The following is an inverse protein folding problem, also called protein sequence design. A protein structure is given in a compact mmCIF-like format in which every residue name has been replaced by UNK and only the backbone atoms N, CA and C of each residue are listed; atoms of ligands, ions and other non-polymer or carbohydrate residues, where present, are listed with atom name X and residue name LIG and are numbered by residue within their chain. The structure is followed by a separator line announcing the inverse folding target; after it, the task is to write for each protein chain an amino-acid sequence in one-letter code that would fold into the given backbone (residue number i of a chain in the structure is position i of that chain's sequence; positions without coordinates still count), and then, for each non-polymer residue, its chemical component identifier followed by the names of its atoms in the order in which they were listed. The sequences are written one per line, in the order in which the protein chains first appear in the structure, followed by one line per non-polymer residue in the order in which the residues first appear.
data_IF_314258057667
#
_entry.id   IF_314258057667
#
_cell.length_a   1.000
_cell.length_b   1.000
_cell.length_c   1.000
_cell.angle_alpha   90.00
_cell.angle_beta   90.00
_cell.angle_gamma   90.00
#
_symmetry.space_group_name_H-M   'P 1'
#
loop_
_entity.id
_entity.type
_entity.pdbx_description
1 polymer ?
#
# COMPACT_ATOMS: atom_id res chain seq x y z
N UNK A 1 50.27 -9.24 -7.88
CA UNK A 1 49.10 -8.31 -7.07
C UNK A 1 49.56 -7.05 -6.68
N UNK A 2 48.42 -6.46 -7.60
CA UNK A 2 48.19 -4.88 -6.58
C UNK A 2 46.80 -4.79 -6.39
N UNK A 3 46.67 -4.56 -4.96
CA UNK A 3 45.58 -3.57 -4.35
C UNK A 3 45.41 -2.45 -4.83
N UNK A 4 44.11 -2.56 -5.72
CA UNK A 4 43.92 -1.05 -5.90
C UNK A 4 42.15 -0.79 -6.18
N UNK A 5 41.95 -1.57 -4.66
CA UNK A 5 40.44 -1.41 -4.45
C UNK A 5 39.61 0.00 -4.32
N UNK A 6 39.24 0.67 -5.09
CA UNK A 6 39.17 1.97 -5.40
C UNK A 6 38.47 2.35 -3.82
N UNK A 7 39.24 3.23 -3.39
CA UNK A 7 38.79 4.38 -2.35
C UNK A 7 37.95 5.30 -2.64
N UNK A 8 36.20 4.88 -2.98
CA UNK A 8 35.25 5.43 -3.15
C UNK A 8 34.89 6.58 -1.28
N UNK A 9 35.58 7.49 -1.61
CA UNK A 9 34.93 7.87 -0.22
C UNK A 9 33.21 8.25 -0.96
N UNK A 10 32.88 7.83 0.63
CA UNK A 10 30.95 7.59 0.72
C UNK A 10 30.71 8.83 0.77
N UNK A 11 30.97 10.03 -0.24
CA UNK A 11 30.32 11.51 -0.27
C UNK A 11 28.71 11.22 -0.33
N UNK A 12 28.70 11.62 1.44
CA UNK A 12 26.70 11.82 1.96
C UNK A 12 26.52 12.90 0.73
N UNK A 13 25.93 12.28 -0.03
CA UNK A 13 25.06 13.01 -0.89
C UNK A 13 23.21 12.95 -0.51
N UNK A 14 22.73 14.33 0.45
CA UNK A 14 21.62 14.41 0.74
C UNK A 14 21.17 15.00 -0.60
N UNK A 15 20.07 15.26 -0.97
CA UNK A 15 19.52 16.02 -2.42
C UNK A 15 17.92 16.59 -1.74
N UNK A 16 17.09 17.95 -1.43
CA UNK A 16 16.27 18.39 -1.28
C UNK A 16 16.02 18.67 -2.50
N UNK A 17 14.98 18.64 -3.16
CA UNK A 17 14.21 18.69 -4.50
C UNK A 17 12.59 19.94 -4.27
N UNK A 18 12.43 21.04 -4.68
CA UNK A 18 11.42 21.53 -4.53
C UNK A 18 10.87 21.95 -5.57
N UNK A 19 9.74 21.59 -5.92
CA UNK A 19 9.11 21.97 -7.03
C UNK A 19 7.74 22.10 -7.24
N UNK A 20 7.00 22.56 -8.18
CA UNK A 20 5.80 23.21 -7.78
C UNK A 20 4.73 22.97 -9.01
N UNK A 21 4.34 21.10 -8.76
CA UNK A 21 3.78 20.29 -9.26
C UNK A 21 2.00 20.73 -9.39
N UNK A 22 1.23 20.90 -10.45
CA UNK A 22 -0.20 21.35 -10.33
C UNK A 22 -0.36 21.82 -9.34
N UNK A 23 0.19 23.19 -9.16
CA UNK A 23 -0.37 24.60 -8.01
C UNK A 23 -0.21 23.78 -6.92
N UNK A 24 0.73 22.82 -6.80
CA UNK A 24 1.05 22.08 -4.80
C UNK A 24 2.32 22.52 -4.86
N UNK A 25 2.70 23.16 -3.93
CA UNK A 25 4.19 22.74 -3.27
C UNK A 25 4.92 21.58 -2.95
N UNK A 26 5.64 20.81 -3.09
CA UNK A 26 6.42 19.35 -3.75
C UNK A 26 7.77 19.52 -2.91
N UNK A 27 8.00 18.57 -2.16
CA UNK A 27 9.15 18.46 -1.38
C UNK A 27 9.57 17.00 -1.53
N UNK A 28 11.27 16.73 -2.52
CA UNK A 28 11.71 15.45 -2.20
C UNK A 28 12.77 15.22 -1.47
N UNK A 29 13.42 14.29 -0.74
CA UNK A 29 14.64 14.54 -0.34
C UNK A 29 14.66 13.05 -0.21
N UNK A 30 16.11 12.87 -0.45
CA UNK A 30 16.93 11.90 -1.34
C UNK A 30 18.31 11.52 -0.42
N UNK A 31 18.51 10.61 -0.12
CA UNK A 31 19.81 10.13 0.53
C UNK A 31 19.57 9.43 2.15
N UNK A 32 21.20 9.34 2.25
CA UNK A 32 21.54 8.93 3.50
C UNK A 32 21.79 9.77 4.70
N UNK A 33 21.00 10.39 5.44
CA UNK A 33 20.97 11.60 6.57
C UNK A 33 21.35 10.87 7.21
N UNK A 34 23.08 11.18 8.17
CA UNK A 34 23.62 10.92 9.16
C UNK A 34 23.38 11.99 10.22
N UNK A 35 22.83 12.97 9.75
CA UNK A 35 22.78 14.54 10.71
C UNK A 35 21.34 14.80 9.88
N UNK A 36 20.16 13.86 11.05
CA UNK A 36 18.90 13.44 10.84
C UNK A 36 17.68 14.97 11.22
N UNK A 37 18.79 15.91 11.46
CA UNK A 37 17.82 17.19 12.20
C UNK A 37 17.87 18.66 11.47
N UNK A 38 18.84 18.87 10.61
CA UNK A 38 19.04 20.33 9.69
C UNK A 38 17.97 19.80 8.30
N UNK A 39 17.66 19.17 7.55
CA UNK A 39 16.86 18.53 6.22
C UNK A 39 15.73 18.89 6.55
N UNK A 40 15.05 18.59 7.38
CA UNK A 40 13.92 18.02 8.52
C UNK A 40 13.33 19.35 8.72
N UNK A 41 14.43 20.61 9.63
CA UNK A 41 13.86 21.35 9.98
C UNK A 41 13.71 22.69 8.83
N UNK A 42 14.24 22.42 7.90
CA UNK A 42 13.47 23.44 6.66
C UNK A 42 12.58 22.83 5.74
N UNK A 43 12.23 21.42 5.76
CA UNK A 43 10.38 21.18 5.37
C UNK A 43 9.71 21.75 6.55
N UNK A 44 9.82 22.55 7.32
CA UNK A 44 8.80 22.94 8.59
C UNK A 44 8.58 24.52 8.25
N UNK A 45 9.89 24.94 8.06
CA UNK A 45 9.12 26.45 7.64
C UNK A 45 8.45 27.09 6.17
N UNK A 46 7.64 25.54 5.29
CA UNK A 46 7.12 26.25 4.12
C UNK A 46 5.45 25.58 4.59
N UNK A 47 4.72 25.86 3.22
CA UNK A 47 3.54 25.32 3.09
C UNK A 47 3.57 24.03 2.15
N UNK A 48 4.06 22.85 2.28
CA UNK A 48 4.00 21.92 1.19
C UNK A 48 2.61 20.96 1.61
N UNK A 49 2.31 20.30 0.23
CA UNK A 49 1.12 19.46 -0.01
C UNK A 49 2.03 18.13 -0.07
N UNK A 50 2.55 17.95 -0.12
CA UNK A 50 3.03 16.70 -0.61
C UNK A 50 5.13 16.36 -0.36
N UNK A 51 5.11 15.71 0.29
CA UNK A 51 6.16 15.14 0.88
C UNK A 51 6.75 13.45 0.05
N UNK A 52 8.02 13.80 -0.24
CA UNK A 52 8.67 12.34 -0.80
C UNK A 52 10.03 12.06 -0.15
N UNK A 53 10.09 11.46 0.52
CA UNK A 53 10.73 10.58 1.16
C UNK A 53 11.73 9.29 0.66
N UNK A 54 13.24 9.10 -0.36
CA UNK A 54 13.69 8.33 -0.52
C UNK A 54 15.00 7.58 0.02
N UNK A 55 15.23 6.50 0.28
CA UNK A 55 16.77 6.07 0.86
C UNK A 55 17.01 6.62 2.27
N UNK A 56 16.38 6.86 3.12
CA UNK A 56 15.89 7.48 4.74
C UNK A 56 15.90 6.13 5.82
N UNK A 57 16.53 7.16 7.05
CA UNK A 57 16.64 6.15 8.13
C UNK A 57 15.83 7.39 9.08
N UNK A 58 14.72 6.60 9.26
CA UNK A 58 13.63 7.67 9.96
C UNK A 58 13.48 7.12 11.03
N UNK A 59 13.53 7.77 12.42
CA UNK A 59 14.10 7.15 13.48
C UNK A 59 12.83 8.90 14.28
N UNK A 60 12.44 8.38 15.38
CA UNK A 60 11.45 8.71 16.30
C UNK A 60 12.08 10.61 16.60
N UNK A 61 13.25 10.63 17.08
CA UNK A 61 14.00 12.16 17.45
C UNK A 61 13.95 12.57 16.07
N UNK A 62 13.35 12.82 14.91
CA UNK A 62 13.39 13.30 13.94
C UNK A 62 12.08 14.20 13.44
N UNK A 63 11.05 13.46 14.80
CA UNK A 63 9.77 13.92 15.13
C UNK A 63 9.48 14.70 16.16
N UNK A 64 10.75 14.81 17.28
CA UNK A 64 10.41 15.36 18.64
C UNK A 64 10.44 16.57 19.16
N UNK A 65 10.47 17.41 18.12
CA UNK A 65 10.69 19.07 17.74
C UNK A 65 9.90 19.65 16.94
N UNK A 66 8.63 19.20 16.66
CA UNK A 66 7.88 19.63 15.27
C UNK A 66 6.61 20.10 15.69
N UNK A 67 6.22 21.54 14.63
CA UNK A 67 5.21 22.08 14.83
C UNK A 67 4.30 21.43 13.77
N UNK A 68 2.88 21.02 13.63
CA UNK A 68 1.89 20.34 12.82
C UNK A 68 2.37 20.81 11.30
N UNK A 69 2.38 19.72 10.63
CA UNK A 69 2.54 20.12 8.75
C UNK A 69 1.42 19.92 8.59
N UNK A 70 0.31 21.17 9.10
CA UNK A 70 -0.80 21.22 8.62
C UNK A 70 -1.40 21.22 7.16
N UNK A 71 -0.64 21.45 6.33
CA UNK A 71 -0.90 21.63 4.62
C UNK A 71 -0.43 20.22 4.00
N UNK A 72 0.38 19.75 4.56
CA UNK A 72 0.67 18.27 4.27
C UNK A 72 -0.40 16.97 4.17
N UNK A 73 -0.53 16.88 2.67
CA UNK A 73 -1.92 16.20 2.29
C UNK A 73 -1.38 14.41 1.54
N UNK A 74 -0.26 14.49 1.17
CA UNK A 74 0.33 13.52 0.74
C UNK A 74 1.94 13.03 1.26
N UNK A 75 1.68 11.88 1.84
CA UNK A 75 3.21 11.00 2.02
C UNK A 75 3.69 9.85 1.13
N UNK A 76 4.87 9.97 0.43
CA UNK A 76 5.49 9.23 -0.21
C UNK A 76 6.71 8.70 0.48
N UNK A 77 7.06 7.49 0.88
CA UNK A 77 8.14 6.61 1.37
C UNK A 77 8.44 5.53 0.42
N UNK A 78 9.80 5.78 0.06
CA UNK A 78 10.12 4.93 -0.80
C UNK A 78 11.59 4.48 -0.38
N UNK A 79 11.60 2.63 -0.16
CA UNK A 79 13.08 2.42 0.65
C UNK A 79 13.59 3.35 1.55
N UNK A 80 12.57 3.55 2.43
CA UNK A 80 12.82 4.06 3.95
C UNK A 80 12.48 2.98 4.85
N UNK A 81 13.97 2.84 5.85
CA UNK A 81 13.84 2.26 7.04
C UNK A 81 13.45 3.24 8.23
N UNK A 82 12.11 2.81 8.50
CA UNK A 82 11.18 3.48 9.56
C UNK A 82 10.38 2.42 10.68
N UNK A 83 10.35 2.91 11.90
CA UNK A 83 9.55 2.51 13.01
C UNK A 83 8.25 2.78 13.18
N UNK A 84 7.63 1.81 13.71
CA UNK A 84 6.33 2.09 13.89
C UNK A 84 5.87 3.61 14.69
N UNK A 85 6.74 3.58 15.72
CA UNK A 85 6.36 5.08 16.67
C UNK A 85 7.11 6.43 15.65
N UNK A 86 7.42 5.78 14.35
CA UNK A 86 8.15 7.18 13.76
C UNK A 86 7.14 7.43 12.75
N UNK A 87 6.93 6.05 12.18
CA UNK A 87 5.54 6.49 10.98
C UNK A 87 4.65 7.50 11.47
N UNK A 88 4.15 6.82 12.88
CA UNK A 88 2.64 7.24 13.98
C UNK A 88 2.79 8.55 14.13
N UNK A 89 4.32 9.33 14.58
CA UNK A 89 4.22 10.78 14.88
C UNK A 89 4.69 11.08 13.34
N UNK A 90 4.64 10.84 12.00
CA UNK A 90 4.50 11.70 11.05
C UNK A 90 3.04 11.52 10.86
N UNK A 91 2.40 10.77 11.01
CA UNK A 91 0.81 10.71 10.36
C UNK A 91 -0.05 11.85 11.37
N UNK A 92 0.58 11.62 13.03
CA UNK A 92 -0.16 12.62 13.87
C UNK A 92 0.10 14.05 13.48
N UNK A 93 1.28 14.08 13.14
CA UNK A 93 2.00 15.47 12.70
C UNK A 93 1.46 16.26 10.81
N UNK A 94 0.67 15.12 10.53
CA UNK A 94 0.09 15.87 9.36
C UNK A 94 -1.81 15.52 9.44
N UNK A 95 -1.75 16.82 10.15
CA UNK A 95 -3.47 16.74 10.32
C UNK A 95 -4.64 16.68 9.47
N UNK A 96 -3.82 16.79 7.97
CA UNK A 96 -4.52 17.16 6.38
C UNK A 96 -3.80 15.74 5.63
N UNK A 97 -3.47 14.81 6.18
CA UNK A 97 -2.86 14.07 5.22
C UNK A 97 -4.61 12.98 4.77
N UNK A 98 -4.28 12.95 3.63
CA UNK A 98 -5.46 12.48 2.33
C UNK A 98 -4.81 11.01 1.75
N UNK A 99 -3.29 11.01 1.48
CA UNK A 99 -2.60 10.24 0.89
C UNK A 99 -1.57 9.66 1.66
N UNK A 100 -1.16 8.29 1.40
CA UNK A 100 0.10 7.63 2.56
C UNK A 100 0.47 6.51 1.43
N UNK A 101 2.03 6.86 0.78
CA UNK A 101 2.26 5.42 0.29
C UNK A 101 3.48 5.18 0.81
N UNK A 102 3.90 3.81 1.15
CA UNK A 102 5.00 2.99 1.79
C UNK A 102 5.35 2.04 0.59
N UNK A 103 6.48 2.34 -0.05
CA UNK A 103 7.25 1.75 -0.99
C UNK A 103 8.38 1.12 -0.66
N UNK A 104 8.48 -0.83 -0.80
CA UNK A 104 10.02 -1.02 -0.20
C UNK A 104 10.45 -0.68 0.89
N UNK A 105 9.71 -0.32 2.32
CA UNK A 105 10.29 0.24 3.39
C UNK A 105 10.42 -1.08 4.49
N UNK A 106 11.72 -0.68 4.99
CA UNK A 106 12.02 -1.64 5.52
C UNK A 106 12.42 -1.21 7.16
N UNK A 107 12.91 -1.52 8.11
CA UNK A 107 13.12 -1.56 9.59
C UNK A 107 12.08 -2.24 10.23
N UNK A 108 12.11 -1.81 11.71
CA UNK A 108 11.07 -2.23 12.74
C UNK A 108 9.66 -1.89 12.29
N UNK A 109 9.06 -1.46 10.94
CA UNK A 109 7.89 -1.10 10.75
C UNK A 109 7.07 -2.46 10.54
N UNK A 110 6.76 -3.11 11.68
CA UNK A 110 5.51 -4.29 11.86
C UNK A 110 4.10 -4.08 11.64
N UNK A 111 3.72 -2.84 12.65
CA UNK A 111 2.04 -2.51 12.12
C UNK A 111 1.94 -0.55 11.81
N UNK A 112 0.99 -1.04 10.68
CA UNK A 112 1.25 0.67 10.16
C UNK A 112 -1.00 1.01 10.83
N UNK A 113 -0.85 2.08 11.40
CA UNK A 113 -1.97 2.41 12.28
C UNK A 113 -2.25 3.75 11.53
N UNK A 114 -3.32 3.65 10.35
CA UNK A 114 -4.13 4.96 9.60
C UNK A 114 -5.07 5.36 10.65
N UNK A 115 -3.89 6.39 11.13
CA UNK A 115 -4.84 7.50 12.21
C UNK A 115 -5.65 8.58 11.74
N UNK A 116 -5.09 9.21 10.28
CA UNK A 116 -6.06 10.51 9.73
C UNK A 116 -7.11 9.96 9.85
N UNK A 117 -8.39 11.05 9.98
CA UNK A 117 -9.61 11.20 9.42
C UNK A 117 -9.93 12.17 8.39
N UNK A 118 -8.97 11.84 7.74
CA UNK A 118 -8.74 12.21 6.57
C UNK A 118 -8.28 11.72 5.44
N UNK A 119 -7.58 10.95 5.72
CA UNK A 119 -7.50 10.02 5.06
C UNK A 119 -7.80 8.86 4.25
N UNK A 120 -8.36 8.86 2.60
CA UNK A 120 -8.70 8.84 1.60
C UNK A 120 -7.88 7.86 0.77
N UNK A 121 -7.19 7.37 0.78
CA UNK A 121 -5.75 6.67 0.31
C UNK A 121 -4.54 5.91 1.01
N UNK A 122 -4.74 4.88 1.41
CA UNK A 122 -3.21 4.07 1.51
C UNK A 122 -2.40 2.92 0.66
N UNK A 123 -1.72 3.34 0.45
CA UNK A 123 -0.66 2.19 -0.37
C UNK A 123 0.60 1.36 -0.13
N UNK A 124 0.38 0.40 0.15
CA UNK A 124 1.51 -0.50 0.78
C UNK A 124 2.37 -1.35 0.02
N UNK A 125 3.22 -1.34 -0.45
CA UNK A 125 3.75 -2.00 -1.64
C UNK A 125 5.36 -2.71 -1.02
N UNK A 126 5.90 -4.01 -0.85
CA UNK A 126 6.83 -4.89 -0.90
C UNK A 126 7.71 -4.27 0.44
N UNK A 127 6.46 -3.84 1.32
CA UNK A 127 7.02 -3.92 2.81
C UNK A 127 6.99 -5.01 3.67
N UNK A 128 8.00 -5.82 3.37
CA UNK A 128 7.94 -7.07 3.93
C UNK A 128 7.77 -7.77 5.35
N UNK A 129 8.31 -6.51 6.48
CA UNK A 129 8.14 -6.02 7.71
C UNK A 129 6.97 -6.27 8.46
N UNK A 130 6.15 -5.38 7.66
CA UNK A 130 4.55 -5.12 7.99
C UNK A 130 3.64 -6.42 8.17
N UNK A 131 3.26 -6.43 9.48
CA UNK A 131 2.47 -7.73 9.79
C UNK A 131 1.21 -7.13 9.75
N UNK A 132 1.04 -6.29 10.50
CA UNK A 132 -0.55 -5.35 10.54
C UNK A 132 -0.70 -4.34 9.80
N UNK A 133 -1.94 -3.77 9.28
CA UNK A 133 -2.61 -2.22 8.98
C UNK A 133 -3.99 -2.39 10.09
N UNK A 134 -3.84 -1.55 10.39
CA UNK A 134 -4.74 -0.83 11.33
C UNK A 134 -5.47 0.33 11.00
N UNK A 135 -6.89 -0.14 9.97
CA UNK A 135 -7.80 1.23 9.67
C UNK A 135 -8.81 1.98 10.74
N UNK A 136 -8.59 3.20 11.44
CA UNK A 136 -10.04 3.37 12.18
C UNK A 136 -11.24 3.60 11.98
N UNK A 137 -11.69 3.21 12.40
CA UNK A 137 -13.50 3.08 12.09
C UNK A 137 -13.87 4.23 11.57
N UNK A 138 -13.59 5.51 11.81
CA UNK A 138 -14.27 6.63 10.98
C UNK A 138 -13.20 6.92 10.08
N UNK A 139 -12.23 6.13 9.30
CA UNK A 139 -11.26 6.54 8.56
C UNK A 139 -12.15 6.96 7.37
N UNK A 140 -12.44 7.80 6.27
CA UNK A 140 -12.66 8.06 4.99
C UNK A 140 -11.97 8.03 3.81
N UNK A 141 -11.54 6.07 4.33
CA UNK A 141 -10.21 5.24 3.23
C UNK A 141 -11.43 4.85 2.16
N UNK A 142 -11.31 5.55 0.86
CA UNK A 142 -11.59 4.71 0.08
C UNK A 142 -10.99 3.47 -1.35
N UNK A 143 -9.24 4.02 -1.01
CA UNK A 143 -8.33 3.59 -1.59
C UNK A 143 -7.88 2.81 -0.54
N UNK A 144 -7.51 1.38 -1.16
CA UNK A 144 -6.51 0.74 -0.04
C UNK A 144 -5.72 -0.58 -1.44
N UNK A 145 -4.69 -0.16 -1.32
CA UNK A 145 -3.66 -0.91 -2.21
C UNK A 145 -2.69 -1.39 -1.48
N UNK A 146 -2.22 -3.21 -1.18
CA UNK A 146 -2.09 -3.82 -0.87
C UNK A 146 -1.35 -5.22 -1.43
N UNK A 147 0.27 -4.38 -1.38
CA UNK A 147 1.12 -6.00 -2.43
C UNK A 147 2.26 -6.07 -1.88
N UNK A 148 2.76 -7.81 -1.91
CA UNK A 148 3.96 -8.01 -1.36
C UNK A 148 3.31 -9.19 -1.02
N UNK A 149 4.48 -9.42 0.39
CA UNK A 149 4.24 -10.74 1.52
C UNK A 149 4.15 -10.16 2.63
N UNK A 150 3.48 -9.94 3.23
CA UNK A 150 3.32 -9.65 4.56
C UNK A 150 2.99 -11.05 5.23
N UNK A 151 3.54 -11.11 6.56
CA UNK A 151 3.65 -11.87 7.32
C UNK A 151 2.79 -12.48 8.11
N UNK A 152 1.41 -11.60 8.23
CA UNK A 152 0.38 -11.96 8.88
C UNK A 152 -1.06 -11.01 8.24
N UNK A 153 -2.26 -11.26 8.74
CA UNK A 153 -3.72 -11.15 8.34
C UNK A 153 -3.77 -9.60 8.81
N UNK A 154 -4.18 -8.51 8.15
CA UNK A 154 -4.41 -7.14 8.66
C UNK A 154 -5.74 -7.14 8.52
N UNK A 155 -6.39 -6.15 9.41
CA UNK A 155 -7.98 -6.03 10.19
C UNK A 155 -8.26 -4.57 9.14
N UNK A 156 -9.25 -4.55 8.37
CA UNK A 156 -9.58 -3.36 7.94
C UNK A 156 -10.96 -3.23 8.64
N UNK A 157 -11.19 -3.71 9.62
CA UNK A 157 -12.29 -3.31 10.26
C UNK A 157 -12.67 -1.90 11.09
N UNK A 158 -14.02 -1.66 10.40
CA UNK A 158 -15.08 -0.36 10.65
C UNK A 158 -14.65 0.77 9.85
N UNK A 159 -13.16 0.48 9.10
CA UNK A 159 -12.79 1.94 7.78
C UNK A 159 -12.55 1.52 6.77
N UNK A 160 -13.31 0.11 6.31
CA UNK A 160 -13.53 -0.48 5.50
C UNK A 160 -14.60 0.09 4.95
N UNK A 161 -15.59 0.13 5.51
CA UNK A 161 -16.92 0.67 4.83
C UNK A 161 -17.05 1.45 3.51
N UNK A 162 -16.28 2.92 3.64
CA UNK A 162 -15.91 3.67 2.50
C UNK A 162 -15.48 3.01 1.24
N UNK A 163 -14.36 1.98 1.51
CA UNK A 163 -13.64 1.46 0.35
C UNK A 163 -14.36 1.16 -0.69
N UNK A 164 -13.77 1.79 -1.99
CA UNK A 164 -14.31 1.81 -3.36
C UNK A 164 -13.67 1.16 -4.16
N UNK A 165 -12.16 1.11 -3.97
CA UNK A 165 -11.08 0.74 -4.76
C UNK A 165 -9.85 -0.15 -4.01
N UNK A 166 -9.69 -1.27 -4.19
CA UNK A 166 -9.11 -2.59 -3.58
C UNK A 166 -8.28 -2.90 -4.68
N UNK A 167 -6.72 -2.78 -3.80
CA UNK A 167 -5.99 -3.89 -4.91
C UNK A 167 -5.60 -4.79 -3.67
N UNK A 168 -5.12 -6.08 -3.99
CA UNK A 168 -4.28 -6.83 -3.06
C UNK A 168 -3.74 -7.97 -3.53
N UNK A 169 -2.49 -8.02 -3.58
CA UNK A 169 -1.76 -8.92 -4.47
C UNK A 169 -0.65 -9.29 -3.36
N UNK A 170 -0.63 -11.01 -3.23
CA UNK A 170 0.06 -11.26 -2.22
C UNK A 170 1.11 -12.39 -2.72
N UNK A 171 1.90 -12.76 -2.39
CA UNK A 171 3.05 -13.85 -2.70
C UNK A 171 2.97 -14.43 -1.30
N UNK A 172 1.96 -15.35 -1.06
CA UNK A 172 2.37 -16.05 0.53
C UNK A 172 3.10 -17.13 0.22
N UNK A 173 4.20 -17.46 1.31
CA UNK A 173 4.93 -18.81 1.63
C UNK A 173 3.66 -19.82 1.79
N UNK A 174 4.13 -21.02 1.54
CA UNK A 174 2.98 -22.34 1.57
C UNK A 174 2.42 -22.03 2.73
N UNK A 175 2.19 -21.76 3.89
CA UNK A 175 1.28 -21.76 5.15
C UNK A 175 0.53 -20.15 4.92
N UNK A 176 0.79 -19.38 4.17
CA UNK A 176 -0.04 -17.95 4.11
C UNK A 176 -1.88 -18.23 3.47
N UNK A 177 -2.17 -19.49 3.02
CA UNK A 177 -3.32 -19.44 2.70
C UNK A 177 -4.75 -20.04 3.76
N UNK A 178 -3.86 -20.11 5.26
CA UNK A 178 -5.11 -19.81 5.86
C UNK A 178 -5.18 -18.24 6.37
N UNK A 179 -3.89 -17.94 6.88
CA UNK A 179 -4.17 -16.76 6.90
C UNK A 179 -4.73 -15.95 5.79
N UNK A 180 -4.65 -15.68 4.64
CA UNK A 180 -5.65 -15.21 3.48
C UNK A 180 -6.85 -15.89 3.68
N UNK A 181 -7.47 -16.70 3.81
CA UNK A 181 -8.61 -17.36 4.59
C UNK A 181 -9.45 -16.34 5.75
N UNK A 182 -8.49 -16.14 6.28
CA UNK A 182 -9.08 -15.50 8.14
C UNK A 182 -9.42 -14.30 7.71
N UNK A 183 -8.32 -14.08 6.57
CA UNK A 183 -8.23 -11.84 6.40
C UNK A 183 -9.70 -12.29 5.54
N UNK A 184 -9.91 -12.68 4.43
CA UNK A 184 -11.21 -13.00 4.02
C UNK A 184 -12.55 -12.81 4.69
N UNK A 185 -12.55 -13.73 5.59
CA UNK A 185 -13.69 -13.96 6.35
C UNK A 185 -13.71 -12.48 7.44
N UNK A 186 -12.81 -11.94 7.81
CA UNK A 186 -13.18 -10.74 8.85
C UNK A 186 -13.40 -9.63 7.96
N UNK A 187 -13.07 -9.45 6.36
CA UNK A 187 -13.04 -8.37 6.08
C UNK A 187 -14.35 -8.25 4.61
N UNK A 188 -14.14 -9.58 4.30
CA UNK A 188 -15.68 -9.65 3.48
C UNK A 188 -16.59 -8.71 3.74
N UNK A 189 -17.73 -8.37 4.89
CA UNK A 189 -18.86 -8.18 5.16
C UNK A 189 -18.59 -6.45 5.16
N UNK A 190 -17.67 -5.95 5.30
CA UNK A 190 -17.23 -4.51 5.02
C UNK A 190 -16.49 -3.99 3.54
N UNK A 191 -16.80 -4.82 2.27
CA UNK A 191 -16.10 -4.54 0.74
C UNK A 191 -17.64 -4.67 0.29
N UNK A 192 -18.81 -4.56 0.35
CA UNK A 192 -19.82 -4.67 0.01
C UNK A 192 -19.92 -3.22 -1.34
N UNK A 193 -19.27 -1.92 -1.08
CA UNK A 193 -19.07 -1.02 -2.04
C UNK A 193 -18.31 -1.00 -2.60
N UNK A 194 -17.53 -1.93 -2.97
CA UNK A 194 -16.22 -2.00 -4.24
C UNK A 194 -16.53 -2.35 -5.21
N UNK A 195 -15.93 -1.07 -5.73
CA UNK A 195 -16.49 -0.93 -7.30
C UNK A 195 -15.31 -0.96 -8.20
N UNK A 196 -14.07 -1.26 -7.77
CA UNK A 196 -12.34 -1.68 -8.43
C UNK A 196 -11.71 -2.86 -7.56
N UNK A 197 -11.67 -3.58 -8.15
CA UNK A 197 -10.70 -4.71 -7.32
C UNK A 197 -10.11 -5.12 -8.10
N UNK A 198 -8.81 -5.28 -7.43
CA UNK A 198 -7.03 -6.01 -8.19
C UNK A 198 -6.65 -7.24 -7.47
N UNK A 199 -6.52 -8.45 -7.70
CA UNK A 199 -6.54 -9.16 -7.27
C UNK A 199 -5.17 -10.53 -7.79
N UNK A 200 -4.08 -10.81 -7.26
CA UNK A 200 -3.44 -11.73 -8.15
C UNK A 200 -3.82 -13.45 -8.28
N UNK A 201 -3.30 -14.06 -8.69
CA UNK A 201 -3.76 -15.67 -8.70
C UNK A 201 -3.65 -16.40 -7.58
N UNK A 202 -2.66 -16.33 -6.94
CA UNK A 202 -2.42 -16.90 -5.30
C UNK A 202 -4.00 -16.36 -4.62
N UNK A 203 -4.49 -14.85 -4.12
CA UNK A 203 -5.00 -14.34 -3.41
C UNK A 203 -6.48 -14.96 -4.52
N UNK A 204 -6.42 -15.14 -5.56
CA UNK A 204 -8.06 -15.63 -6.22
C UNK A 204 -8.21 -17.19 -5.70
N UNK A 205 -6.96 -18.09 -5.85
CA UNK A 205 -6.78 -19.22 -5.12
C UNK A 205 -7.78 -19.84 -3.80
N UNK A 206 -7.61 -18.97 -3.14
CA UNK A 206 -7.82 -18.98 -1.98
C UNK A 206 -9.19 -17.89 -1.47
N UNK A 207 -9.93 -17.40 -2.46
CA UNK A 207 -11.33 -17.05 -2.59
C UNK A 207 -12.09 -17.94 -2.87
N UNK A 208 -11.53 -18.37 -4.09
CA UNK A 208 -12.33 -19.71 -4.78
C UNK A 208 -12.17 -20.78 -3.71
N UNK A 209 -11.76 -21.31 -2.81
CA UNK A 209 -11.34 -22.17 -1.59
C UNK A 209 -12.22 -22.09 -1.07
N UNK A 210 -13.07 -20.44 -0.61
CA UNK A 210 -14.23 -20.65 0.46
C UNK A 210 -15.12 -20.80 0.02
N UNK A 211 -15.37 -21.43 -1.58
CA UNK A 211 -16.28 -21.66 -1.68
C UNK A 211 -16.45 -23.47 -1.53
N UNK A 212 -15.67 -23.98 -1.44
CA UNK A 212 -15.71 -25.67 -1.26
C UNK A 212 -16.78 -25.96 -0.33
N UNK A 213 -18.12 -27.20 -1.15
CA UNK A 213 -18.56 -28.09 0.16
C UNK A 213 -17.91 -28.44 1.24
N UNK A 214 -17.99 -27.76 1.94
CA UNK A 214 -17.37 -28.44 3.64
C UNK A 214 -16.36 -27.20 4.43
N UNK A 215 -16.56 -25.95 3.50
CA UNK A 215 -16.22 -24.78 3.99
C UNK A 215 -17.62 -24.21 4.56
N UNK A 216 -17.28 -24.17 6.16
CA UNK A 216 -18.03 -23.44 6.58
C UNK A 216 -18.75 -21.92 6.86
N UNK A 217 -18.21 -21.44 5.94
CA UNK A 217 -18.54 -20.23 5.88
C UNK A 217 -19.88 -19.65 5.62
N UNK A 218 -21.13 -18.81 6.26
CA UNK A 218 -22.33 -18.30 5.47
C UNK A 218 -22.24 -17.80 4.66
N UNK A 219 -22.83 -18.36 3.24
CA UNK A 219 -22.73 -17.89 1.97
C UNK A 219 -23.04 -16.48 1.56
N UNK A 220 -23.65 -16.37 2.79
CA UNK A 220 -24.31 -14.78 2.82
C UNK A 220 -22.71 -13.37 2.50
N UNK A 221 -22.02 -14.00 3.14
CA UNK A 221 -20.04 -12.85 2.98
C UNK A 221 -20.01 -13.00 1.05
N UNK A 222 -19.93 -13.81 0.59
CA UNK A 222 -19.90 -13.26 -0.89
C UNK A 222 -20.66 -12.76 -1.61
N UNK A 223 -21.85 -12.60 -1.11
CA UNK A 223 -22.48 -11.22 -1.87
C UNK A 223 -22.56 -9.69 -1.92
N UNK A 224 -20.99 -9.78 -1.20
CA UNK A 224 -20.18 -8.07 -0.90
C UNK A 224 -19.42 -7.76 -2.59
N UNK A 225 -20.37 -8.39 -3.67
CA UNK A 225 -19.62 -7.52 -4.58
C UNK A 225 -20.03 -6.86 -5.94
N UNK A 226 -21.49 -6.88 -5.57
CA UNK A 226 -22.53 -6.32 -6.75
C UNK A 226 -22.39 -5.50 -7.05
N UNK A 227 -21.66 -3.88 -6.22
CA UNK A 227 -21.52 -2.78 -6.74
C UNK A 227 -20.16 -2.99 -7.72
N UNK A 228 -19.55 -3.95 -8.02
CA UNK A 228 -18.59 -4.35 -8.81
C UNK A 228 -18.44 -3.98 -10.45
N UNK A 229 -17.63 -3.10 -10.92
CA UNK A 229 -17.87 -2.25 -12.24
C UNK A 229 -16.34 -3.04 -12.79
N UNK A 230 -15.11 -3.08 -11.91
CA UNK A 230 -14.07 -3.53 -12.42
C UNK A 230 -13.17 -4.34 -11.85
N UNK A 231 -12.71 -5.43 -12.66
CA UNK A 231 -12.29 -6.44 -12.20
C UNK A 231 -10.65 -6.69 -12.39
N UNK A 232 -9.77 -6.89 -12.32
CA UNK A 232 -8.25 -7.15 -12.58
C UNK A 232 -7.40 -8.15 -11.93
N UNK A 233 -6.96 -8.95 -12.79
CA UNK A 233 -6.73 -10.26 -12.03
C UNK A 233 -5.03 -10.23 -12.54
N UNK A 234 -4.18 -10.39 -11.96
CA UNK A 234 -2.69 -10.27 -11.78
C UNK A 234 -1.98 -11.53 -11.98
N UNK A 235 -2.18 -12.56 -12.97
CA UNK A 235 -1.58 -13.75 -12.84
C UNK A 235 0.15 -13.53 -12.65
N UNK A 236 0.33 -14.55 -11.52
CA UNK A 236 1.76 -14.45 -10.91
C UNK A 236 2.66 -15.70 -12.06
N UNK A 237 1.42 -16.79 -11.93
CA UNK A 237 2.40 -17.34 -12.93
C UNK A 237 0.92 -18.45 -13.29
N UNK A 238 0.88 -18.14 -14.94
CA UNK A 238 -0.75 -18.71 -15.95
C UNK A 238 -0.63 -19.97 -16.02
N UNK A 239 -1.67 -21.16 -14.69
CA UNK A 239 -1.69 -22.39 -15.01
C UNK A 239 -2.54 -22.21 -15.24
N UNK A 240 -3.49 -23.59 -15.45
CA UNK A 240 -4.23 -24.06 -16.18
C UNK A 240 -5.72 -24.15 -15.06
N UNK A 241 -5.42 -24.52 -13.45
CA UNK A 241 -5.98 -23.97 -12.70
C UNK A 241 -6.68 -22.93 -12.69
N UNK A 242 -5.59 -21.84 -12.77
CA UNK A 242 -6.09 -20.38 -12.75
C UNK A 242 -7.71 -20.19 -13.54
N UNK A 243 -7.65 -20.81 -14.57
CA UNK A 243 -9.50 -20.38 -15.23
C UNK A 243 -10.39 -21.04 -14.09
N UNK A 244 -10.20 -22.35 -13.42
CA UNK A 244 -11.34 -22.76 -13.01
C UNK A 244 -11.46 -21.67 -11.75
N UNK A 245 -10.90 -21.23 -11.14
CA UNK A 245 -10.34 -20.35 -10.41
C UNK A 245 -11.38 -19.12 -10.50
N UNK A 246 -10.89 -18.64 -11.75
CA UNK A 246 -11.67 -17.36 -12.53
C UNK A 246 -13.27 -17.83 -12.66
N UNK A 247 -13.57 -18.89 -13.11
CA UNK A 247 -14.83 -19.26 -13.39
C UNK A 247 -15.57 -19.16 -12.00
N UNK A 248 -14.82 -20.31 -11.11
CA UNK A 248 -16.11 -20.25 -9.77
C UNK A 248 -16.02 -18.62 -8.73
N UNK A 249 -14.97 -17.81 -9.18
CA UNK A 249 -14.99 -16.32 -8.53
C UNK A 249 -16.01 -15.36 -8.98
N UNK A 250 -15.75 -15.38 -10.35
CA UNK A 250 -17.23 -14.63 -11.28
C UNK A 250 -18.70 -15.36 -10.78
N UNK A 251 -18.86 -16.82 -10.44
CA UNK A 251 -20.23 -17.41 -9.92
C UNK A 251 -20.37 -17.07 -8.45
N UNK A 252 -19.33 -16.64 -7.84
CA UNK A 252 -19.12 -16.44 -6.70
C UNK A 252 -19.96 -14.78 -6.63
N UNK A 253 -20.02 -13.77 -7.48
CA UNK A 253 -19.98 -12.59 -7.26
C UNK A 253 -21.78 -12.11 -7.69
N UNK A 254 -22.56 -13.23 -8.00
CA UNK A 254 -24.06 -13.02 -7.66
C UNK A 254 -25.12 -11.94 -8.95
N UNK A 255 -23.88 -11.77 -9.89
CA UNK A 255 -24.73 -10.91 -11.08
C UNK A 255 -23.71 -9.52 -10.50
N UNK A 256 -22.94 -9.60 -10.63
CA UNK A 256 -21.20 -8.27 -10.94
C UNK A 256 -22.05 -7.59 -12.11
N UNK A 257 -21.79 -6.28 -12.07
CA UNK A 257 -22.20 -5.37 -13.05
C UNK A 257 -21.19 -4.48 -13.67
N UNK A 258 -20.29 -6.29 -13.67
CA UNK A 258 -19.03 -5.71 -14.45
C UNK A 258 -18.92 -4.82 -16.01
N UNK A 259 -18.07 -3.80 -15.85
CA UNK A 259 -18.05 -3.36 -17.49
C UNK A 259 -16.69 -3.41 -17.90
N UNK A 260 -15.85 -3.98 -16.62
CA UNK A 260 -14.24 -4.15 -17.34
C UNK A 260 -13.73 -5.19 -16.71
N UNK A 261 -13.16 -6.11 -17.32
CA UNK A 261 -12.41 -7.22 -16.63
C UNK A 261 -10.98 -7.12 -16.81
N UNK A 262 -9.82 -7.39 -17.07
CA UNK A 262 -8.38 -7.66 -17.41
C UNK A 262 -8.00 -8.65 -16.67
N UNK A 263 -7.07 -9.14 -17.58
CA UNK A 263 -6.30 -10.35 -17.26
C UNK A 263 -4.54 -9.91 -17.48
N UNK A 264 -4.17 -9.73 -16.56
CA UNK A 264 -2.53 -9.43 -16.45
C UNK A 264 -1.96 -10.60 -16.21
N UNK A 265 -1.17 -10.56 -17.05
CA UNK A 265 0.37 -11.98 -16.96
C UNK A 265 1.65 -11.00 -16.31
N UNK A 266 1.89 -11.60 -15.12
CA UNK A 266 3.23 -11.33 -14.55
C UNK A 266 3.96 -12.27 -14.43
N UNK A 267 4.48 -12.72 -15.64
CA UNK A 267 6.08 -13.19 -15.71
C UNK A 267 7.21 -12.84 -14.65
N UNK A 268 7.47 -13.15 -13.59
CA UNK A 268 8.40 -12.49 -12.72
C UNK A 268 9.71 -12.22 -13.31
N UNK A 269 9.27 -10.95 -14.47
CA UNK A 269 11.13 -11.01 -14.54
C UNK A 269 11.36 -9.50 -13.44
N UNK A 270 12.28 -9.63 -12.82
CA UNK A 270 13.26 -9.02 -11.22
C UNK A 270 12.88 -7.65 -11.87
N UNK A 271 12.95 -7.32 -12.79
CA UNK A 271 12.86 -5.99 -13.82
C UNK A 271 12.28 -4.92 -14.00
N UNK A 272 10.76 -5.13 -13.79
CA UNK A 272 9.54 -4.06 -14.41
C UNK A 272 8.96 -3.54 -13.51
N UNK A 273 9.56 -2.77 -12.50
CA UNK A 273 8.53 -1.84 -11.69
C UNK A 273 8.95 -0.82 -12.60
N UNK A 274 8.34 -0.31 -13.37
CA UNK A 274 8.49 1.22 -14.28
C UNK A 274 7.66 1.93 -13.60
N UNK A 275 8.70 2.93 -12.81
CA UNK A 275 7.93 4.46 -12.38
C UNK A 275 7.13 4.92 -14.02
N UNK A 276 5.47 4.91 -13.47
CA UNK A 276 5.13 5.82 -14.50
C UNK A 276 5.19 6.86 -13.87
N UNK A 277 6.16 7.64 -14.21
CA UNK A 277 6.45 8.70 -14.20
C UNK A 277 5.62 9.32 -15.71
N UNK A 278 4.32 10.29 -15.25
CA UNK A 278 3.57 11.05 -15.75
C UNK A 278 2.00 10.27 -16.52
N UNK A 279 1.31 11.16 -15.51
CA UNK A 279 -0.11 11.36 -16.08
C UNK A 279 -0.13 13.07 -16.46
N UNK A 280 -0.27 12.73 -17.89
CA UNK A 280 -0.10 14.39 -18.65
C UNK A 280 -1.49 15.28 -18.15
N UNK A 281 -1.18 16.59 -18.40
CA UNK A 281 -2.31 16.89 -18.79
C UNK A 281 -2.94 16.95 -19.76
N UNK A 282 -4.47 17.04 -19.91
CA UNK A 282 -4.61 17.61 -21.20
C UNK A 282 -5.12 16.97 -22.57
N UNK A 283 -6.46 16.46 -22.63
CA UNK A 283 -6.87 16.53 -23.66
C UNK A 283 -8.58 16.49 -23.44
#
# INVERSE_FOLDING_TARGET
MPSSVLDLQQENISRIQEDLTSGQLRVTVIGILKDHYSAYRSIHSKIYKILTLCWLNLNVPMFAVVHPMSCLAKIHLNDVRITDEALRRMVILSPSLRVLTLFYCNGPLAMIIASSRKLSSLIIVECNNVRGVVVMPDSPLHNFHCMGSPLSPFNLSGGARLLTDLLFCFNPPILGHQVLREWFRNNLPFLSNITSLSICSNTLQVVSFLRHPGANLDMAILDNFQSLTMLELTMLEFKAVGLGNIFVFLKSCHRPNLKKFLVTDRTIHDSDIRFEEDFPGSL
#
